data_IF_497291178051
#
_entry.id   IF_497291178051
#
_cell.length_a   1.000
_cell.length_b   1.000
_cell.length_c   1.000
_cell.angle_alpha   90.00
_cell.angle_beta   90.00
_cell.angle_gamma   90.00
#
_symmetry.space_group_name_H-M   'P 1'
#
loop_
_entity.id
_entity.type
_entity.pdbx_description
1 polymer ?
#
# COMPACT_ATOMS: atom_id res chain seq x y z
N UNK A 1 -30.51 14.98 1.05
CA UNK A 1 -29.94 13.80 0.57
C UNK A 1 -28.96 13.27 -0.02
N UNK A 2 -27.82 13.87 1.19
CA UNK A 2 -26.57 13.90 0.55
C UNK A 2 -25.52 13.00 0.05
N UNK A 3 -24.75 13.70 -1.07
CA UNK A 3 -23.29 12.91 -1.62
C UNK A 3 -22.98 11.59 -1.49
N UNK A 4 -23.70 10.62 -2.28
CA UNK A 4 -22.23 9.36 -2.23
C UNK A 4 -21.13 9.90 -3.30
N UNK A 5 -20.06 9.98 -2.24
CA UNK A 5 -18.75 9.63 -2.78
C UNK A 5 -18.07 8.29 -2.46
N UNK A 6 -18.66 7.17 -2.42
CA UNK A 6 -17.95 6.28 -2.64
C UNK A 6 -16.79 5.87 -3.35
N UNK A 7 -15.56 6.15 -3.23
CA UNK A 7 -13.95 6.03 -3.68
C UNK A 7 -13.57 5.68 -2.66
N UNK A 8 -13.35 4.98 -1.52
CA UNK A 8 -11.90 3.74 -1.17
C UNK A 8 -11.67 2.52 -1.73
N UNK A 9 -10.49 1.97 -1.07
CA UNK A 9 -10.24 0.65 -1.42
C UNK A 9 -11.51 -0.08 -2.12
N UNK A 10 -12.47 -0.26 -1.74
CA UNK A 10 -13.85 -1.01 -1.84
C UNK A 10 -14.76 -0.70 -2.23
N UNK A 11 -14.56 0.88 -3.17
CA UNK A 11 -15.32 1.23 -4.34
C UNK A 11 -16.95 1.98 -3.50
N UNK A 12 -17.62 1.05 -3.05
CA UNK A 12 -18.98 1.21 -2.53
C UNK A 12 -19.29 0.70 -0.90
N UNK A 13 -18.09 1.00 -0.23
CA UNK A 13 -18.17 -0.02 1.18
C UNK A 13 -17.81 1.46 1.89
N UNK A 14 -19.06 2.00 2.70
CA UNK A 14 -18.68 2.67 3.52
C UNK A 14 -18.65 2.80 4.97
N UNK A 15 -17.37 3.24 5.64
CA UNK A 15 -17.02 2.84 7.50
C UNK A 15 -17.85 2.25 7.91
N UNK A 16 -19.10 2.81 7.63
CA UNK A 16 -20.30 2.07 9.15
C UNK A 16 -20.56 0.48 8.42
N UNK A 17 -20.73 -0.07 7.25
CA UNK A 17 -20.88 -0.88 6.75
C UNK A 17 -19.39 -1.80 6.59
N UNK A 18 -18.31 -1.38 6.48
CA UNK A 18 -17.00 -1.98 6.31
C UNK A 18 -17.07 -2.25 8.12
N UNK A 19 -16.97 -1.36 9.24
CA UNK A 19 -17.19 -1.89 10.67
C UNK A 19 -17.79 -3.10 10.90
N UNK A 20 -19.26 -2.64 10.97
CA UNK A 20 -20.64 -3.81 10.94
C UNK A 20 -20.31 -5.02 10.52
N UNK A 21 -20.41 -5.05 9.17
CA UNK A 21 -20.18 -6.03 7.56
C UNK A 21 -19.18 -6.74 7.84
N UNK A 22 -17.82 -6.47 8.03
CA UNK A 22 -16.92 -7.01 7.67
C UNK A 22 -15.85 -7.33 9.55
N UNK A 23 -15.60 -5.94 9.53
CA UNK A 23 -13.97 -5.61 10.60
C UNK A 23 -14.69 -6.20 12.19
N UNK A 24 -15.75 -5.91 12.20
CA UNK A 24 -16.36 -6.41 13.87
C UNK A 24 -16.63 -7.83 14.24
N UNK A 25 -17.31 -8.51 12.95
CA UNK A 25 -17.70 -9.64 13.00
C UNK A 25 -16.31 -10.73 12.94
N UNK A 26 -15.27 -9.98 12.33
CA UNK A 26 -14.04 -11.01 12.08
C UNK A 26 -13.27 -10.78 13.14
N UNK A 27 -13.19 -9.59 14.42
CA UNK A 27 -12.71 -9.61 15.23
C UNK A 27 -13.62 -10.34 16.28
N UNK A 28 -15.13 -10.52 16.20
CA UNK A 28 -15.44 -11.74 17.42
C UNK A 28 -15.30 -12.50 17.20
N UNK A 29 -15.52 -13.23 15.72
CA UNK A 29 -15.37 -14.42 15.29
C UNK A 29 -13.77 -15.44 16.12
N UNK A 30 -12.37 -14.26 15.39
CA UNK A 30 -11.47 -14.25 16.06
C UNK A 30 -10.93 -14.73 17.71
N UNK A 31 -12.13 -13.54 18.59
CA UNK A 31 -11.85 -14.02 19.99
C UNK A 31 -12.58 -15.40 20.83
N UNK A 32 -13.69 -15.52 19.58
CA UNK A 32 -13.95 -17.23 20.07
C UNK A 32 -13.10 -18.11 19.62
N UNK A 33 -12.10 -18.39 18.39
CA UNK A 33 -11.46 -19.34 18.33
C UNK A 33 -10.03 -19.15 18.12
N UNK A 34 -9.21 -17.91 18.42
CA UNK A 34 -8.07 -17.77 18.62
C UNK A 34 -7.75 -16.47 19.43
N UNK A 35 -7.86 -15.75 20.11
CA UNK A 35 -7.96 -14.52 21.14
C UNK A 35 -6.49 -13.86 20.69
N UNK A 36 -5.09 -15.08 20.76
CA UNK A 36 -4.03 -14.43 20.23
C UNK A 36 -3.76 -14.07 18.85
N UNK A 37 -4.68 -14.61 17.94
CA UNK A 37 -4.11 -14.22 16.26
C UNK A 37 -4.48 -12.66 16.27
N UNK A 38 -4.06 -12.08 15.40
CA UNK A 38 -4.37 -10.25 15.33
C UNK A 38 -4.83 -9.89 14.02
N UNK A 39 -5.55 -9.12 13.86
CA UNK A 39 -6.40 -8.60 13.02
C UNK A 39 -5.91 -7.22 11.83
N UNK A 40 -5.01 -7.51 10.87
CA UNK A 40 -4.75 -6.42 10.37
C UNK A 40 -5.98 -5.80 9.18
N UNK A 41 -6.28 -4.91 9.82
CA UNK A 41 -7.30 -3.80 8.93
C UNK A 41 -6.57 -3.30 7.81
N UNK A 42 -7.42 -3.28 6.63
CA UNK A 42 -7.05 -2.81 5.33
C UNK A 42 -7.69 -1.35 5.58
N UNK A 43 -7.47 -0.03 5.89
CA UNK A 43 -7.62 1.10 6.54
C UNK A 43 -8.01 2.30 5.26
N UNK A 44 -6.55 2.63 4.39
CA UNK A 44 -6.74 3.19 3.50
C UNK A 44 -5.88 3.11 2.35
N UNK A 45 -6.24 3.48 1.16
CA UNK A 45 -5.28 3.32 0.08
C UNK A 45 -4.68 4.44 -0.19
N UNK A 46 -3.52 4.65 -0.46
CA UNK A 46 -3.29 6.12 -0.96
C UNK A 46 -2.76 5.94 -2.31
N UNK A 47 -3.31 6.42 -3.64
CA UNK A 47 -2.72 6.70 -4.66
C UNK A 47 -2.25 7.89 -4.71
N UNK A 48 -0.83 8.15 -5.91
CA UNK A 48 -0.21 9.09 -6.07
C UNK A 48 -1.13 10.25 -6.10
N UNK A 49 -0.41 11.36 -5.38
CA UNK A 49 -0.66 12.65 -5.41
C UNK A 49 -0.89 13.12 -6.68
N UNK A 50 -1.56 12.49 -7.63
CA UNK A 50 -2.04 12.93 -9.15
C UNK A 50 -2.94 12.21 -9.28
N UNK A 51 -3.67 11.06 -8.45
CA UNK A 51 -5.03 10.47 -8.05
C UNK A 51 -5.17 9.37 -9.15
N UNK A 52 -3.89 8.84 -9.43
CA UNK A 52 -3.90 7.18 -10.72
C UNK A 52 -4.46 6.10 -10.59
N UNK A 53 -4.83 5.71 -9.45
CA UNK A 53 -6.22 4.19 -9.68
C UNK A 53 -7.18 4.72 -10.59
N UNK A 54 -7.65 6.06 -10.88
CA UNK A 54 -8.83 6.21 -11.87
C UNK A 54 -8.42 7.62 -12.07
N UNK A 55 -7.48 8.19 -12.44
CA UNK A 55 -7.51 9.00 -12.87
C UNK A 55 -8.03 10.87 -12.48
N UNK A 56 -7.82 10.73 -11.46
CA UNK A 56 -8.66 11.71 -10.83
C UNK A 56 -7.68 13.00 -9.87
N UNK A 57 -7.26 13.82 -9.88
CA UNK A 57 -6.81 15.09 -9.39
C UNK A 57 -7.80 15.88 -8.06
N UNK A 58 -8.76 15.37 -7.85
CA UNK A 58 -9.80 15.84 -6.91
C UNK A 58 -9.58 15.83 -5.48
N UNK A 59 -9.14 16.78 -4.94
CA UNK A 59 -9.18 16.80 -3.87
C UNK A 59 -10.49 16.38 -2.94
N UNK A 60 -11.80 16.36 -3.52
CA UNK A 60 -12.73 15.34 -2.66
C UNK A 60 -12.06 14.07 -2.21
N UNK A 61 -11.43 13.39 -2.66
CA UNK A 61 -10.91 11.77 -2.63
C UNK A 61 -9.83 11.85 -1.19
N UNK A 62 -9.06 13.09 -1.77
CA UNK A 62 -8.07 12.83 -0.10
C UNK A 62 -8.70 13.16 0.88
N UNK A 63 -9.93 14.28 0.90
CA UNK A 63 -11.04 14.16 2.07
C UNK A 63 -12.10 12.55 2.51
N UNK A 64 -12.12 11.96 1.54
CA UNK A 64 -12.97 11.01 0.96
C UNK A 64 -12.16 10.06 2.19
N UNK A 65 -10.78 9.64 1.65
CA UNK A 65 -10.13 8.76 2.92
C UNK A 65 -9.61 9.61 4.45
N UNK A 66 -9.46 10.73 4.73
CA UNK A 66 -9.29 11.31 5.91
C UNK A 66 -10.62 11.05 6.53
N UNK A 67 -12.22 11.78 5.98
CA UNK A 67 -13.33 11.07 6.43
C UNK A 67 -13.16 10.20 6.69
N UNK A 68 -12.92 9.17 5.64
CA UNK A 68 -13.11 7.82 6.01
C UNK A 68 -12.81 6.86 7.09
N UNK A 69 -11.16 7.34 7.55
CA UNK A 69 -10.50 6.54 8.37
C UNK A 69 -11.01 7.62 9.53
N UNK A 70 -11.50 8.62 9.76
CA UNK A 70 -12.06 9.69 10.94
C UNK A 70 -12.94 9.04 10.98
N UNK A 71 -14.03 8.92 10.32
CA UNK A 71 -15.32 8.43 10.63
C UNK A 71 -15.20 6.44 11.44
N UNK A 72 -14.64 5.81 10.60
CA UNK A 72 -14.16 4.82 11.46
C UNK A 72 -13.93 4.66 12.70
N UNK A 73 -12.68 5.56 13.06
CA UNK A 73 -12.45 6.11 14.35
C UNK A 73 -13.55 6.60 15.10
N UNK A 74 -14.41 7.76 14.84
CA UNK A 74 -15.14 7.85 15.44
C UNK A 74 -16.82 7.07 15.98
N UNK A 75 -16.57 6.17 14.84
CA UNK A 75 -17.67 4.49 14.90
C UNK A 75 -16.87 3.52 16.20
N UNK A 76 -15.70 4.16 16.91
CA UNK A 76 -15.34 2.80 17.87
C UNK A 76 -14.24 1.60 16.77
N UNK A 77 -14.20 1.96 15.68
CA UNK A 77 -13.16 0.93 14.89
C UNK A 77 -11.70 0.75 15.47
N UNK A 78 -11.22 1.15 16.85
CA UNK A 78 -9.85 0.72 17.28
C UNK A 78 -9.97 -0.16 18.14
N UNK A 79 -11.12 -0.49 18.73
CA UNK A 79 -11.66 -1.75 19.45
C UNK A 79 -11.55 -3.20 18.62
N UNK A 80 -11.69 -2.92 16.95
CA UNK A 80 -11.96 -4.15 16.64
C UNK A 80 -10.53 -4.74 15.16
N UNK A 81 -9.43 -3.96 15.75
CA UNK A 81 -8.67 -4.47 15.36
C UNK A 81 -7.25 -4.42 15.78
N UNK A 82 -6.35 -5.17 15.44
CA UNK A 82 -4.68 -5.29 16.18
C UNK A 82 -3.77 -4.13 15.46
N UNK A 83 -4.00 -4.29 13.95
CA UNK A 83 -2.83 -3.43 13.61
C UNK A 83 -3.77 -2.66 12.22
N UNK A 84 -3.08 -1.87 12.18
CA UNK A 84 -3.77 -0.57 11.16
C UNK A 84 -2.61 -0.66 9.84
N UNK A 85 -3.54 -1.03 8.65
CA UNK A 85 -2.92 -1.21 7.34
C UNK A 85 -2.80 -0.19 6.43
N UNK A 86 -2.29 0.31 5.59
CA UNK A 86 -2.24 1.27 4.30
C UNK A 86 -1.75 0.44 3.27
N UNK A 87 -2.17 0.77 2.26
CA UNK A 87 -1.53 0.25 0.68
C UNK A 87 -1.43 1.46 -0.27
N UNK A 88 0.04 1.21 -0.65
CA UNK A 88 0.28 2.83 -1.45
C UNK A 88 1.18 2.35 -2.69
N UNK A 89 1.14 3.19 -3.48
CA UNK A 89 1.26 2.78 -4.90
C UNK A 89 1.11 4.13 -5.69
N UNK A 90 2.41 4.39 -6.37
CA UNK A 90 2.44 5.68 -8.00
C UNK A 90 1.70 5.11 -8.61
N UNK A 91 1.35 6.20 -9.35
CA UNK A 91 0.89 5.92 -10.87
C UNK A 91 0.82 5.07 -11.54
N UNK A 92 -0.13 4.06 -11.09
CA UNK A 92 -0.06 2.23 -11.49
C UNK A 92 -0.12 2.45 -13.34
N UNK A 93 -0.57 3.80 -13.77
CA UNK A 93 -1.17 4.20 -14.95
C UNK A 93 -0.11 4.71 -16.22
N UNK A 94 0.84 5.56 -15.28
CA UNK A 94 1.76 6.02 -15.95
C UNK A 94 3.66 5.94 -15.78
N UNK A 95 3.56 5.21 -14.46
CA UNK A 95 4.84 5.40 -13.58
C UNK A 95 5.30 6.63 -13.49
N UNK A 96 6.57 7.16 -12.85
CA UNK A 96 7.37 8.38 -12.72
C UNK A 96 8.12 7.98 -13.66
N UNK A 97 8.01 8.98 -14.55
CA UNK A 97 9.63 9.03 -15.51
C UNK A 97 10.51 9.16 -15.28
N UNK A 98 10.81 9.04 -13.93
CA UNK A 98 12.30 9.02 -13.66
C UNK A 98 11.89 8.58 -12.39
N UNK A 99 13.07 8.07 -11.49
CA UNK A 99 13.24 7.54 -10.22
C UNK A 99 13.21 8.76 -9.62
N UNK A 100 13.59 10.17 -9.94
CA UNK A 100 13.40 11.36 -9.17
C UNK A 100 12.03 11.93 -9.11
N UNK A 101 11.41 11.84 -9.94
CA UNK A 101 9.78 11.89 -9.70
C UNK A 101 9.08 10.88 -8.74
N UNK A 102 9.60 9.63 -8.99
CA UNK A 102 8.91 8.40 -8.06
C UNK A 102 9.06 8.89 -6.93
N UNK A 103 10.61 9.42 -6.09
CA UNK A 103 10.89 9.65 -4.99
C UNK A 103 10.18 11.34 -4.41
N UNK A 104 9.94 11.59 -5.13
CA UNK A 104 8.93 12.71 -4.33
C UNK A 104 7.84 12.31 -4.72
N UNK A 105 7.02 11.38 -5.56
CA UNK A 105 5.81 11.59 -4.88
C UNK A 105 5.60 10.46 -4.68
N UNK A 106 5.82 9.53 -4.48
CA UNK A 106 5.68 8.29 -3.37
C UNK A 106 6.17 8.43 -2.15
N UNK A 107 7.10 8.91 -2.16
CA UNK A 107 7.75 9.38 -0.92
C UNK A 107 6.46 10.35 0.31
N UNK A 108 6.10 11.31 -0.69
CA UNK A 108 4.77 12.04 -0.15
C UNK A 108 3.41 11.06 -0.18
N UNK A 109 3.65 10.16 -0.75
CA UNK A 109 2.31 9.37 -0.67
C UNK A 109 2.32 8.56 0.51
N UNK A 110 3.48 7.75 0.55
CA UNK A 110 4.00 7.17 2.14
C UNK A 110 4.05 7.73 3.13
N UNK A 111 4.55 8.48 3.26
CA UNK A 111 4.39 9.72 4.26
C UNK A 111 3.20 9.80 4.68
N UNK A 112 2.06 10.93 3.86
CA UNK A 112 1.02 10.91 4.36
C UNK A 112 -0.07 9.66 4.72
N UNK A 113 0.47 8.40 3.88
CA UNK A 113 -0.59 7.24 4.47
C UNK A 113 -0.16 6.45 5.81
N UNK A 114 1.02 6.91 6.06
CA UNK A 114 1.71 6.15 7.66
C UNK A 114 1.16 7.28 8.07
N UNK A 115 1.56 8.61 8.55
CA UNK A 115 0.96 9.93 8.80
C UNK A 115 -0.47 9.88 9.46
N UNK A 116 -0.86 9.51 8.34
CA UNK A 116 -2.35 9.83 8.45
C UNK A 116 -3.10 8.59 9.47
N UNK A 117 -2.77 6.88 9.50
CA UNK A 117 -2.87 6.02 10.31
C UNK A 117 -2.63 6.38 11.50
N UNK A 118 -1.37 7.30 12.14
CA UNK A 118 -0.37 6.94 13.01
C UNK A 118 -1.40 8.02 14.24
N UNK A 119 -1.56 9.11 13.76
CA UNK A 119 -2.39 9.91 14.13
C UNK A 119 -3.50 9.83 14.24
N UNK A 120 -4.46 8.78 13.57
CA UNK A 120 -5.92 8.71 13.80
C UNK A 120 -5.82 7.45 14.82
N UNK A 121 -5.14 6.61 14.60
CA UNK A 121 -5.19 5.52 15.73
C UNK A 121 -3.89 5.54 16.33
N UNK A 122 -3.73 6.24 17.10
CA UNK A 122 -2.28 6.30 17.94
C UNK A 122 -2.42 5.11 19.02
N UNK A 123 -1.46 4.80 18.98
CA UNK A 123 -0.64 2.91 20.14
C UNK A 123 -0.91 1.98 19.23
N UNK A 124 -1.85 2.04 17.96
CA UNK A 124 -1.92 0.95 16.86
C UNK A 124 -0.39 0.70 16.30
N UNK A 125 0.19 -0.43 15.97
CA UNK A 125 0.82 -0.61 14.83
C UNK A 125 0.22 -0.55 13.52
N UNK A 126 1.33 0.41 12.73
CA UNK A 126 1.03 0.59 11.00
C UNK A 126 1.92 -0.07 10.24
N UNK A 127 1.05 -1.02 9.17
CA UNK A 127 1.78 -1.63 8.27
C UNK A 127 1.43 -1.06 7.07
N UNK A 128 2.70 -0.98 6.40
CA UNK A 128 2.32 -1.14 4.25
C UNK A 128 2.65 -2.28 4.23
N UNK A 129 1.00 -2.10 3.61
CA UNK A 129 0.41 -3.84 3.04
C UNK A 129 0.42 -4.31 2.01
N UNK A 130 0.61 -3.33 0.68
CA UNK A 130 1.21 -3.15 -0.49
C UNK A 130 1.63 -2.46 -0.88
N UNK A 131 2.93 -2.11 -1.30
CA UNK A 131 3.53 -1.26 -2.30
C UNK A 131 4.41 -1.82 -3.23
N UNK A 132 4.54 -0.97 -4.42
CA UNK A 132 4.82 -1.57 -5.08
C UNK A 132 5.49 -0.53 -6.73
N UNK A 133 6.10 -0.86 -7.58
CA UNK A 133 6.76 -0.52 -8.90
C UNK A 133 6.97 -1.20 -9.97
N UNK A 134 6.10 -1.03 -11.05
CA UNK A 134 6.01 -1.89 -11.95
C UNK A 134 7.24 -1.75 -13.16
N UNK A 135 7.94 -2.50 -13.53
CA UNK A 135 9.16 -2.60 -14.31
C UNK A 135 8.53 -3.18 -16.07
N UNK A 136 9.25 -2.45 -16.61
CA UNK A 136 8.84 -2.74 -17.92
C UNK A 136 9.91 -3.76 -18.38
N UNK A 137 9.96 -5.21 -18.68
CA UNK A 137 10.43 -6.34 -18.78
C UNK A 137 10.73 -6.33 -20.56
N UNK A 138 9.58 -6.26 -20.95
CA UNK A 138 9.25 -6.19 -22.61
C UNK A 138 9.73 -5.18 -23.41
N UNK A 139 9.80 -3.83 -22.69
CA UNK A 139 10.02 -2.27 -23.59
C UNK A 139 7.94 -2.05 -24.04
N UNK A 140 7.18 -2.77 -23.51
CA UNK A 140 5.91 -3.18 -24.14
C UNK A 140 5.12 -1.76 -23.40
N UNK A 141 5.77 -1.28 -22.35
CA UNK A 141 5.00 -0.35 -21.42
C UNK A 141 5.34 1.18 -22.17
N UNK A 142 5.67 1.50 -23.60
CA UNK A 142 5.63 2.54 -24.28
C UNK A 142 6.47 3.68 -23.15
N UNK A 143 7.42 3.31 -22.70
CA UNK A 143 7.93 4.68 -21.94
C UNK A 143 7.35 5.19 -20.62
N UNK A 144 5.96 4.10 -19.79
CA UNK A 144 5.60 4.63 -18.77
C UNK A 144 5.59 3.54 -17.47
N UNK A 145 6.81 2.56 -18.10
CA UNK A 145 6.94 1.95 -16.63
C UNK A 145 8.23 2.04 -16.52
N UNK A 146 8.85 1.88 -14.88
CA UNK A 146 10.12 1.86 -14.40
C UNK A 146 11.07 0.97 -15.49
N UNK A 147 12.41 1.29 -15.67
CA UNK A 147 13.26 0.48 -15.81
C UNK A 147 13.61 -0.75 -14.53
N UNK A 148 13.96 -1.44 -14.90
CA UNK A 148 14.38 -2.61 -14.21
C UNK A 148 15.48 -2.23 -12.95
N UNK A 149 15.90 -1.12 -13.41
CA UNK A 149 17.24 -0.71 -12.24
C UNK A 149 16.54 0.42 -11.42
N UNK A 150 15.28 0.85 -12.20
CA UNK A 150 14.39 1.97 -11.12
C UNK A 150 13.68 1.53 -10.39
N UNK A 151 13.11 0.00 -10.60
CA UNK A 151 12.35 -0.80 -10.08
C UNK A 151 13.60 -1.13 -8.69
N UNK A 152 14.59 -1.55 -8.78
CA UNK A 152 15.50 -1.84 -7.83
C UNK A 152 15.76 -0.99 -7.10
N UNK A 153 16.17 0.33 -7.55
CA UNK A 153 16.58 1.65 -6.61
C UNK A 153 15.53 2.45 -5.79
N UNK A 154 14.07 1.85 -6.00
CA UNK A 154 13.32 2.46 -5.11
C UNK A 154 12.59 1.11 -4.80
N UNK A 155 12.82 0.21 -4.10
CA UNK A 155 12.97 -0.64 -2.89
C UNK A 155 13.29 -0.30 -2.06
N UNK A 156 14.78 0.16 -2.02
CA UNK A 156 15.20 0.64 -0.02
C UNK A 156 14.33 2.00 0.21
N UNK A 157 14.52 3.20 -0.82
CA UNK A 157 13.72 4.22 -0.34
C UNK A 157 11.76 4.11 -0.16
N UNK A 158 11.30 3.19 -1.02
CA UNK A 158 10.07 2.90 -0.26
C UNK A 158 10.11 2.57 0.96
N UNK A 159 11.07 1.18 1.80
CA UNK A 159 11.20 0.84 3.14
C UNK A 159 11.50 1.57 4.23
N UNK A 160 12.47 2.66 3.68
CA UNK A 160 13.19 3.64 4.80
C UNK A 160 12.65 4.76 4.54
N UNK A 161 11.67 4.93 4.00
CA UNK A 161 10.66 5.78 4.05
C UNK A 161 9.08 5.93 4.87
N UNK A 162 8.54 4.26 4.37
CA UNK A 162 7.86 3.82 5.48
C UNK A 162 8.09 3.93 6.98
N UNK A 163 9.21 3.39 7.56
CA UNK A 163 9.73 3.05 8.43
C UNK A 163 10.22 4.14 9.27
N UNK A 164 11.05 5.39 8.62
CA UNK A 164 11.19 6.70 9.17
C UNK A 164 9.80 7.49 9.37
N UNK A 165 8.46 6.97 9.01
CA UNK A 165 7.62 7.56 9.14
C UNK A 165 6.63 6.72 10.49
N UNK A 166 7.11 5.29 10.71
CA UNK A 166 6.88 4.72 11.68
C UNK A 166 6.16 3.36 11.59
N UNK A 167 5.92 3.08 10.33
CA UNK A 167 5.77 1.99 10.15
C UNK A 167 6.58 0.52 10.70
N UNK A 168 5.57 0.33 11.21
CA UNK A 168 6.43 -1.22 11.68
C UNK A 168 6.87 -2.81 10.63
N UNK A 169 6.33 -2.87 9.70
CA UNK A 169 6.70 -3.99 8.81
C UNK A 169 6.04 -3.01 6.87
N UNK A 170 6.72 -3.59 6.20
CA UNK A 170 6.71 -2.92 4.52
C UNK A 170 6.08 -4.42 4.18
N UNK A 171 5.02 -4.39 3.10
CA UNK A 171 5.16 -5.34 1.92
C UNK A 171 5.18 -5.23 0.44
N UNK A 172 6.59 -5.33 0.26
CA UNK A 172 6.35 -5.59 -1.48
C UNK A 172 5.23 -6.26 -1.98
N UNK A 173 4.40 -5.53 -2.96
CA UNK A 173 3.56 -6.06 -4.02
C UNK A 173 4.18 -6.41 -5.57
N UNK A 174 4.64 -7.71 -6.24
CA UNK A 174 4.45 -8.83 -5.11
C UNK A 174 5.77 -9.50 -5.37
N UNK A 175 5.37 -11.15 -5.61
CA UNK A 175 6.85 -12.00 -5.58
C UNK A 175 7.15 -11.81 -6.67
N UNK A 176 6.11 -12.59 -7.85
CA UNK A 176 6.79 -13.03 -8.79
C UNK A 176 5.80 -11.93 -9.78
N UNK A 177 6.34 -11.94 -11.37
CA UNK A 177 5.37 -10.85 -12.16
C UNK A 177 3.99 -11.97 -12.77
N UNK A 178 3.04 -11.37 -13.27
CA UNK A 178 1.85 -12.04 -13.72
C UNK A 178 2.09 -12.03 -15.02
N UNK A 179 1.91 -13.41 -15.84
CA UNK A 179 1.44 -13.63 -17.40
C UNK A 179 0.52 -13.06 -18.12
N UNK A 180 -0.60 -12.68 -17.02
CA UNK A 180 -1.67 -11.74 -17.45
C UNK A 180 -1.53 -10.25 -18.14
N UNK A 181 -2.34 -9.84 -18.93
CA UNK A 181 -2.26 -8.14 -19.26
C UNK A 181 -3.29 -8.01 -18.10
N UNK A 182 -2.14 -7.12 -17.53
CA UNK A 182 -3.17 -6.56 -16.19
C UNK A 182 -3.98 -4.87 -16.95
N UNK A 183 -5.24 -4.84 -16.16
CA UNK A 183 -6.00 -3.25 -16.71
C UNK A 183 -5.21 -2.43 -16.64
N UNK A 184 -3.85 -2.81 -16.23
CA UNK A 184 -2.84 -1.21 -16.08
C UNK A 184 -1.41 -1.48 -16.91
N UNK A 185 -0.26 -0.67 -17.78
CA UNK A 185 0.43 -1.14 -18.31
C UNK A 185 1.81 -1.84 -17.67
N UNK A 186 1.70 -1.91 -16.21
CA UNK A 186 2.85 -1.82 -15.53
C UNK A 186 2.54 -2.83 -14.24
N UNK A 187 1.02 -2.81 -14.37
CA UNK A 187 0.44 -3.89 -13.33
C UNK A 187 1.42 -5.17 -13.01
N UNK A 188 1.36 -6.10 -14.24
CA UNK A 188 1.92 -7.25 -14.47
C UNK A 188 3.01 -7.62 -14.38
N UNK A 189 3.75 -6.70 -13.88
CA UNK A 189 5.54 -6.36 -13.94
C UNK A 189 5.99 -5.40 -12.96
N UNK A 190 5.47 -6.26 -11.44
CA UNK A 190 5.49 -5.53 -10.26
C UNK A 190 6.30 -6.68 -9.06
N UNK A 191 6.69 -7.79 -10.20
CA UNK A 191 6.74 -8.85 -9.13
C UNK A 191 8.75 -8.63 -9.36
N UNK A 192 9.23 -9.28 -7.86
CA UNK A 192 10.45 -8.94 -7.19
C UNK A 192 11.10 -10.22 -8.46
N UNK A 193 10.74 -11.29 -9.04
CA UNK A 193 11.00 -12.08 -9.97
C UNK A 193 9.92 -12.39 -11.36
N UNK A 194 10.68 -12.69 -12.31
CA UNK A 194 9.99 -12.84 -13.48
C UNK A 194 9.05 -13.88 -13.14
N UNK A 195 8.30 -14.19 -14.83
CA UNK A 195 7.11 -14.96 -14.65
C UNK A 195 8.17 -16.47 -14.60
N UNK A 196 8.89 -17.10 -14.71
CA UNK A 196 9.84 -18.01 -14.62
C UNK A 196 10.88 -18.49 -13.30
N UNK A 197 10.53 -17.07 -12.94
CA UNK A 197 10.54 -17.31 -11.35
C UNK A 197 12.69 -16.63 -11.55
N UNK A 198 12.96 -16.16 -12.39
CA UNK A 198 14.52 -15.62 -12.53
C UNK A 198 14.21 -14.35 -11.64
N UNK A 199 15.43 -14.31 -10.70
CA UNK A 199 15.47 -12.90 -10.34
C UNK A 199 15.74 -11.34 -10.72
N UNK A 200 15.10 -10.76 -10.56
CA UNK A 200 15.12 -9.05 -11.73
C UNK A 200 16.23 -8.48 -10.24
N UNK A 201 16.78 -7.68 -10.81
CA UNK A 201 17.58 -6.61 -9.74
C UNK A 201 16.83 -6.32 -8.99
N UNK A 202 15.54 -5.83 -8.95
CA UNK A 202 15.09 -5.78 -7.38
C UNK A 202 14.82 -6.89 -6.33
N UNK A 203 14.65 -8.18 -6.79
CA UNK A 203 14.60 -9.49 -5.59
C UNK A 203 16.07 -8.63 -5.19
N UNK A 204 17.35 -8.96 -5.72
CA UNK A 204 18.73 -8.22 -4.74
C UNK A 204 18.60 -7.20 -3.82
N UNK A 205 17.89 -6.23 -4.44
CA UNK A 205 17.32 -5.07 -3.24
C UNK A 205 16.62 -5.49 -2.53
N UNK A 206 15.89 -5.98 -2.55
CA UNK A 206 14.45 -6.60 -1.47
C UNK A 206 15.30 -7.21 -0.52
N UNK A 207 16.53 -8.49 -0.55
CA UNK A 207 16.98 -9.25 -0.13
C UNK A 207 17.92 -8.60 0.66
N UNK A 208 18.74 -7.26 0.32
CA UNK A 208 19.22 -6.65 1.41
C UNK A 208 19.25 -5.63 2.18
N UNK A 209 17.58 -5.23 1.69
CA UNK A 209 16.50 -4.13 2.87
C UNK A 209 16.31 -5.07 3.91
N UNK A 210 15.50 -6.56 3.45
CA UNK A 210 15.13 -7.46 4.80
C UNK A 210 16.21 -8.20 5.52
N UNK A 211 17.64 -8.33 4.68
CA UNK A 211 18.47 -9.03 5.56
C UNK A 211 19.42 -8.50 6.22
N UNK A 212 19.24 -7.29 6.19
CA UNK A 212 19.98 -6.21 7.35
C UNK A 212 18.88 -6.25 8.14
N UNK A 213 17.32 -6.19 8.49
CA UNK A 213 16.65 -6.02 9.64
C UNK A 213 16.64 -7.60 10.08
N UNK A 214 16.99 -8.80 9.27
CA UNK A 214 17.02 -10.09 10.08
C UNK A 214 18.41 -10.25 11.16
N UNK A 215 19.26 -9.72 10.67
CA UNK A 215 20.64 -9.67 11.84
C UNK A 215 19.83 -8.80 13.19
N UNK A 216 19.45 -8.32 13.19
CA UNK A 216 18.63 -7.00 14.11
C UNK A 216 17.69 -7.64 15.28
N UNK A 217 16.99 -8.70 14.59
CA UNK A 217 15.70 -9.73 15.13
C UNK A 217 16.03 -11.04 15.83
N UNK A 218 17.53 -11.49 16.05
CA UNK A 218 18.22 -12.29 16.15
C UNK A 218 19.20 -11.96 17.24
N UNK A 219 19.16 -11.07 17.85
CA UNK A 219 19.54 -10.17 19.06
C UNK A 219 18.14 -10.59 20.23
#
# INVERSE_FOLDING_TARGET
MGVEANNTIFGTIGPEQYLKGWLKPAFLAKQAVDPDAKILAMLAYIPDPHGTILGLPDPALQNNVIDYVGRLQALGAPDFFDIAGVSIYTDARRGPKSLEKANSLDQTAVRRGVRLLKTTFPGKPVWVTEAGWGADLLGNGGGKCASLQEQAAYVPILYDTAMAEGAEKVFWFGFRDSLHEGEFPCGPWLGLVDPNFTPKPSWEAFKRKIGSDLKDLIR
#
